data_IF_168800364572
#
_entry.id   IF_168800364572
#
_cell.length_a   1.000
_cell.length_b   1.000
_cell.length_c   1.000
_cell.angle_alpha   90.00
_cell.angle_beta   90.00
_cell.angle_gamma   90.00
#
_symmetry.space_group_name_H-M   'P 1'
#
loop_
_entity.id
_entity.type
_entity.pdbx_description
1 polymer ?
#
# COMPACT_ATOMS: atom_id res chain seq x y z
N UNK A 1 -16.90 -41.91 -24.22
CA UNK A 1 -17.47 -41.51 -22.94
C UNK A 1 -16.49 -40.32 -22.88
N UNK A 2 -16.48 -39.41 -23.26
CA UNK A 2 -16.06 -38.07 -22.30
C UNK A 2 -16.18 -38.19 -20.73
N UNK A 3 -14.93 -37.98 -20.21
CA UNK A 3 -14.75 -37.55 -18.73
C UNK A 3 -15.24 -35.91 -18.72
N UNK A 4 -15.65 -35.74 -18.11
CA UNK A 4 -16.38 -34.81 -17.02
C UNK A 4 -15.59 -33.56 -17.49
N UNK A 5 -14.95 -32.48 -17.89
CA UNK A 5 -13.90 -31.67 -18.03
C UNK A 5 -14.24 -30.57 -17.29
N UNK A 6 -14.29 -30.83 -15.92
CA UNK A 6 -15.27 -29.74 -15.15
C UNK A 6 -14.05 -28.66 -14.87
N UNK A 7 -13.98 -27.46 -15.56
CA UNK A 7 -13.53 -26.27 -15.09
C UNK A 7 -14.18 -25.92 -13.82
N UNK A 8 -12.95 -25.59 -13.27
CA UNK A 8 -13.36 -24.42 -11.63
C UNK A 8 -13.10 -23.08 -11.63
N UNK A 9 -13.53 -22.22 -11.49
CA UNK A 9 -13.35 -20.94 -11.35
C UNK A 9 -13.51 -20.06 -10.05
N UNK A 10 -12.58 -19.20 -9.78
CA UNK A 10 -13.13 -18.32 -8.74
C UNK A 10 -12.55 -17.42 -8.55
N UNK A 11 -13.69 -15.93 -9.06
CA UNK A 11 -13.03 -14.64 -9.17
C UNK A 11 -12.86 -13.90 -7.12
N UNK A 12 -11.85 -13.37 -7.66
CA UNK A 12 -12.02 -12.35 -6.23
C UNK A 12 -11.64 -10.81 -6.07
N UNK A 13 -11.87 -9.62 -5.19
CA UNK A 13 -11.53 -9.07 -5.61
C UNK A 13 -10.55 -8.32 -4.32
N UNK A 14 -9.34 -7.52 -4.22
CA UNK A 14 -8.68 -7.27 -3.18
C UNK A 14 -8.30 -6.09 -3.36
N UNK A 15 -8.47 -5.02 -1.96
CA UNK A 15 -7.58 -3.60 -1.80
C UNK A 15 -6.24 -3.63 -2.17
N UNK A 16 -5.94 -1.93 -2.86
CA UNK A 16 -4.56 -1.56 -2.10
C UNK A 16 -4.24 -1.04 -0.94
N UNK A 17 -3.45 -0.85 -0.24
CA UNK A 17 -3.38 -0.22 0.87
C UNK A 17 -1.85 1.23 0.93
N UNK A 18 -2.50 1.70 1.80
CA UNK A 18 -1.38 3.13 1.95
C UNK A 18 -0.49 2.84 3.65
N UNK A 19 1.02 2.54 3.74
CA UNK A 19 1.71 2.67 4.99
C UNK A 19 1.70 3.89 5.61
N UNK A 20 1.20 3.65 6.76
CA UNK A 20 1.04 5.63 7.37
C UNK A 20 2.16 5.11 8.19
N UNK A 21 2.88 3.99 8.83
CA UNK A 21 4.50 3.38 9.27
C UNK A 21 4.79 2.54 8.67
N UNK A 22 6.22 3.03 7.90
CA UNK A 22 6.80 2.55 6.65
C UNK A 22 7.23 0.99 6.98
N UNK A 23 7.42 0.04 5.67
CA UNK A 23 7.93 -0.94 5.73
C UNK A 23 9.01 -0.73 4.66
N UNK A 24 10.50 -0.76 5.26
CA UNK A 24 11.67 -0.27 4.87
C UNK A 24 13.03 -1.21 5.46
N UNK A 25 13.25 -2.02 4.32
CA UNK A 25 14.28 -3.19 4.89
C UNK A 25 14.04 -4.38 5.06
N UNK A 26 14.72 -5.63 5.04
CA UNK A 26 14.92 -6.77 5.49
C UNK A 26 15.96 -6.79 6.34
N UNK A 27 15.47 -7.78 6.98
CA UNK A 27 16.76 -9.00 7.69
C UNK A 27 16.81 -9.93 7.25
N UNK A 28 15.58 -10.53 6.49
CA UNK A 28 15.70 -12.00 5.45
C UNK A 28 14.92 -11.58 4.27
N UNK A 29 15.68 -11.65 3.30
CA UNK A 29 15.70 -11.48 1.67
C UNK A 29 14.73 -12.67 1.25
N UNK A 30 15.02 -13.60 1.59
CA UNK A 30 14.08 -15.25 1.32
C UNK A 30 13.00 -15.12 1.66
N UNK A 31 13.01 -15.17 2.98
CA UNK A 31 11.35 -14.99 3.30
C UNK A 31 10.94 -13.69 4.31
N UNK A 32 11.47 -12.65 3.20
CA UNK A 32 10.92 -11.30 3.17
C UNK A 32 10.37 -10.63 4.58
N UNK A 33 11.51 -11.50 5.80
CA UNK A 33 11.11 -10.64 6.94
C UNK A 33 11.48 -9.62 6.92
N UNK A 34 10.86 -8.59 7.11
CA UNK A 34 11.09 -6.86 7.78
C UNK A 34 12.50 -7.02 8.81
N UNK A 35 12.75 -5.93 8.66
CA UNK A 35 13.52 -4.91 10.01
C UNK A 35 12.62 -4.99 11.21
N UNK A 36 11.60 -3.99 10.58
CA UNK A 36 10.43 -3.32 11.63
C UNK A 36 8.88 -3.77 11.03
N UNK A 37 8.13 -3.74 11.91
CA UNK A 37 6.55 -3.84 11.75
C UNK A 37 6.37 -2.51 11.11
N UNK A 38 5.08 -2.93 10.03
CA UNK A 38 4.20 -1.61 9.85
C UNK A 38 3.08 -1.54 9.86
N UNK A 39 2.17 -0.41 9.57
CA UNK A 39 1.02 -0.10 9.77
C UNK A 39 0.25 0.29 8.33
N UNK A 40 -0.79 -0.10 7.76
CA UNK A 40 -1.44 0.80 6.96
C UNK A 40 -3.21 1.05 6.93
N UNK A 41 -3.21 1.43 6.34
CA UNK A 41 -4.75 1.87 5.76
C UNK A 41 -5.43 1.37 4.33
N UNK A 42 -6.00 0.59 4.83
CA UNK A 42 -6.93 -0.26 3.37
C UNK A 42 -7.71 0.92 2.77
N UNK A 43 -7.35 0.78 0.96
CA UNK A 43 -8.45 1.64 0.43
C UNK A 43 -9.43 1.26 0.15
N UNK A 44 -10.38 1.58 -0.42
CA UNK A 44 -12.08 1.33 -0.62
C UNK A 44 -12.02 0.59 -1.95
N UNK A 45 -12.58 -0.32 -2.53
CA UNK A 45 -12.50 -1.22 -3.83
C UNK A 45 -13.25 -0.73 -4.44
N UNK A 46 -14.20 0.10 -4.24
CA UNK A 46 -15.15 0.72 -4.95
C UNK A 46 -13.77 2.09 -6.10
N UNK A 47 -13.10 2.12 -5.48
CA UNK A 47 -11.91 3.43 -6.40
C UNK A 47 -10.50 2.58 -6.60
N UNK A 48 -10.17 1.77 -5.90
CA UNK A 48 -9.08 0.84 -6.44
C UNK A 48 -9.16 -0.61 -5.79
N UNK A 49 -8.70 -1.39 -6.61
CA UNK A 49 -9.17 -2.93 -6.76
C UNK A 49 -8.05 -4.04 -7.13
N UNK A 50 -7.82 -4.54 -7.14
CA UNK A 50 -7.13 -5.79 -8.40
C UNK A 50 -8.29 -6.98 -8.05
N UNK A 51 -8.64 -6.97 -9.34
CA UNK A 51 -9.53 -8.78 -9.68
C UNK A 51 -8.95 -9.61 -10.49
N UNK A 52 -8.77 -10.95 -9.32
CA UNK A 52 -8.38 -11.87 -10.12
C UNK A 52 -9.17 -13.32 -10.41
N UNK A 53 -8.99 -13.68 -10.83
CA UNK A 53 -9.78 -14.99 -11.51
C UNK A 53 -8.79 -16.28 -11.33
N UNK A 54 -9.16 -17.38 -10.74
CA UNK A 54 -8.06 -18.21 -10.67
C UNK A 54 -9.03 -19.60 -11.38
N UNK A 55 -8.46 -20.13 -12.41
CA UNK A 55 -9.23 -21.86 -12.97
C UNK A 55 -7.96 -22.87 -12.53
N UNK A 56 -8.84 -23.93 -12.46
CA UNK A 56 -8.50 -24.98 -12.25
C UNK A 56 -9.03 -25.92 -13.17
N UNK A 57 -8.33 -26.87 -14.19
CA UNK A 57 -8.97 -28.22 -15.20
C UNK A 57 -8.30 -29.19 -15.44
N UNK A 58 -8.65 -30.39 -15.37
CA UNK A 58 -8.02 -31.61 -15.32
C UNK A 58 -7.01 -31.45 -17.13
N UNK A 59 -7.69 -30.42 -17.95
CA UNK A 59 -6.67 -30.50 -18.90
C UNK A 59 -5.55 -29.52 -18.78
N UNK A 60 -5.30 -28.59 -17.86
CA UNK A 60 -4.02 -27.66 -18.11
C UNK A 60 -3.12 -28.35 -17.82
N UNK A 61 -2.19 -28.26 -18.44
CA UNK A 61 -0.65 -29.22 -18.32
C UNK A 61 0.24 -28.30 -17.62
N UNK A 62 0.19 -27.17 -17.80
CA UNK A 62 1.28 -25.73 -16.28
C UNK A 62 0.33 -24.96 -16.41
N UNK A 63 1.45 -24.02 -15.39
CA UNK A 63 0.44 -22.89 -14.76
C UNK A 63 0.71 -22.25 -15.58
N UNK A 64 0.13 -20.90 -15.99
CA UNK A 64 -0.46 -19.78 -16.57
C UNK A 64 -0.79 -18.76 -15.82
N UNK A 65 -0.33 -17.49 -16.11
CA UNK A 65 -0.51 -16.13 -15.16
C UNK A 65 -1.07 -15.22 -16.36
N UNK A 66 -1.97 -14.19 -16.43
CA UNK A 66 -2.16 -13.39 -17.19
C UNK A 66 -2.12 -12.33 -16.39
N UNK A 67 -1.80 -10.84 -16.07
CA UNK A 67 -1.76 -9.46 -16.35
C UNK A 67 -1.56 -8.59 -16.99
N UNK A 68 -3.39 -8.09 -16.60
CA UNK A 68 -3.71 -6.82 -17.62
C UNK A 68 -3.85 -7.26 -19.28
N UNK A 69 -3.88 -8.29 -19.18
CA UNK A 69 -4.13 -8.79 -21.04
C UNK A 69 -2.91 -10.16 -21.47
N UNK A 70 -1.86 -9.48 -20.84
CA UNK A 70 -0.52 -10.15 -21.33
C UNK A 70 -0.36 -11.24 -20.47
N UNK A 71 0.42 -12.04 -21.03
CA UNK A 71 0.57 -13.64 -20.43
C UNK A 71 2.39 -13.35 -19.88
N UNK A 72 2.40 -13.55 -17.94
CA UNK A 72 3.18 -13.38 -17.09
C UNK A 72 4.06 -14.10 -17.00
N UNK A 73 5.28 -14.22 -16.86
CA UNK A 73 5.92 -15.49 -16.69
C UNK A 73 5.70 -16.25 -15.22
N UNK A 74 5.68 -17.06 -14.83
CA UNK A 74 5.24 -18.14 -13.67
C UNK A 74 6.37 -18.16 -12.89
N UNK A 75 7.75 -18.89 -14.15
CA UNK A 75 9.00 -19.04 -13.04
C UNK A 75 9.19 -18.04 -12.05
N UNK A 76 8.93 -16.52 -11.83
CA UNK A 76 9.72 -16.14 -10.99
C UNK A 76 9.51 -16.21 -9.79
N UNK A 77 10.33 -16.15 -8.43
CA UNK A 77 10.59 -16.94 -7.55
C UNK A 77 9.82 -16.88 -6.46
N UNK A 78 9.04 -15.29 -6.15
CA UNK A 78 8.31 -15.09 -5.69
C UNK A 78 6.24 -16.01 -5.99
N UNK A 79 6.46 -15.55 -6.98
CA UNK A 79 5.00 -16.67 -7.15
C UNK A 79 5.10 -17.91 -7.32
N UNK A 80 6.41 -18.79 -7.43
CA UNK A 80 6.86 -19.83 -7.35
C UNK A 80 6.17 -20.24 -5.53
N UNK A 81 7.07 -19.40 -4.80
CA UNK A 81 6.80 -19.44 -3.46
C UNK A 81 5.24 -19.75 -3.30
N UNK A 82 4.61 -18.71 -3.90
CA UNK A 82 3.21 -18.62 -3.34
C UNK A 82 2.40 -19.71 -3.86
N UNK A 83 2.09 -20.12 -4.97
CA UNK A 83 1.93 -21.31 -6.04
C UNK A 83 2.18 -22.35 -4.70
N UNK A 84 3.48 -22.98 -4.44
CA UNK A 84 3.60 -24.00 -3.51
C UNK A 84 3.06 -23.88 -2.42
N UNK A 85 2.66 -22.71 -1.24
CA UNK A 85 2.48 -22.88 -0.25
C UNK A 85 0.61 -22.93 -0.23
N UNK A 86 0.19 -22.43 -1.52
CA UNK A 86 -1.09 -22.33 -2.21
C UNK A 86 -1.45 -23.48 -1.86
N UNK A 87 -0.37 -24.16 -2.76
CA UNK A 87 -1.01 -25.96 -2.82
C UNK A 87 -0.85 -26.55 -1.64
N UNK A 88 0.03 -26.50 -0.26
CA UNK A 88 0.45 -26.94 0.61
C UNK A 88 -1.15 -26.97 1.60
N UNK A 89 -1.44 -26.07 1.56
CA UNK A 89 -2.57 -25.41 2.58
C UNK A 89 -3.47 -26.26 1.96
N UNK A 90 -4.04 -26.46 0.81
CA UNK A 90 -4.79 -26.88 0.06
C UNK A 90 -5.34 -28.53 0.14
N UNK A 91 -3.50 -28.91 0.45
CA UNK A 91 -3.96 -30.31 1.06
C UNK A 91 -3.60 -30.89 2.36
N UNK A 92 -2.97 -29.60 2.97
CA UNK A 92 -3.14 -29.80 4.80
C UNK A 92 -3.87 -28.45 5.20
N UNK A 93 -5.44 -29.06 5.94
CA UNK A 93 -6.29 -27.89 6.29
C UNK A 93 -5.52 -28.03 7.97
N UNK A 94 -4.83 -26.75 8.21
CA UNK A 94 -4.44 -26.24 9.40
C UNK A 94 -3.33 -24.96 8.98
N UNK A 95 -3.60 -24.21 9.08
CA UNK A 95 -2.43 -23.09 9.56
C UNK A 95 -2.41 -21.99 11.01
N UNK A 96 -2.14 -22.79 12.11
CA UNK A 96 -2.21 -21.91 13.30
C UNK A 96 -0.55 -21.60 13.41
N UNK A 97 -0.64 -19.89 13.26
CA UNK A 97 0.97 -19.40 13.47
C UNK A 97 0.83 -17.65 14.02
N UNK A 98 -0.16 -17.76 15.14
CA UNK A 98 0.32 -16.60 15.82
C UNK A 98 1.60 -16.43 16.53
N UNK A 99 2.47 -15.35 15.06
CA UNK A 99 3.76 -14.89 16.09
C UNK A 99 3.59 -13.88 16.79
N UNK A 100 3.32 -14.21 18.06
CA UNK A 100 4.10 -12.92 18.97
C UNK A 100 4.75 -11.60 18.91
N UNK A 101 4.67 -10.62 18.24
CA UNK A 101 5.70 -9.71 17.91
C UNK A 101 5.81 -8.51 19.34
N UNK A 102 6.80 -8.17 19.47
CA UNK A 102 6.56 -7.10 20.28
C UNK A 102 6.60 -6.17 19.42
N UNK A 103 5.10 -5.16 19.83
CA UNK A 103 4.92 -3.98 18.78
C UNK A 103 6.00 -2.58 19.05
N UNK A 104 6.89 -2.19 18.66
CA UNK A 104 7.87 -0.70 19.06
C UNK A 104 6.59 0.04 19.22
N UNK A 105 7.30 0.71 19.70
CA UNK A 105 6.45 2.52 20.80
C UNK A 105 5.77 3.00 19.46
N UNK A 106 6.00 3.08 18.05
CA UNK A 106 5.54 4.19 16.89
C UNK A 106 4.26 3.33 16.85
N UNK A 107 4.55 1.95 16.21
CA UNK A 107 3.44 0.93 15.74
C UNK A 107 2.36 1.19 17.26
N UNK A 108 2.46 1.42 18.41
CA UNK A 108 1.43 1.22 19.59
C UNK A 108 0.87 2.78 19.85
N UNK A 109 1.42 3.86 19.87
CA UNK A 109 1.59 5.15 19.97
C UNK A 109 0.26 5.09 18.29
N UNK A 110 0.94 4.87 17.03
CA UNK A 110 -0.41 5.03 15.87
C UNK A 110 -1.58 4.05 16.12
N UNK A 111 -1.33 3.15 16.66
CA UNK A 111 -2.73 2.19 17.18
C UNK A 111 -3.66 2.71 18.27
N UNK A 112 -3.06 3.51 19.06
CA UNK A 112 -3.74 4.11 19.74
C UNK A 112 -4.49 5.39 19.01
N UNK A 113 -3.74 6.49 18.14
CA UNK A 113 -4.74 7.39 17.82
C UNK A 113 -5.69 7.19 17.10
N UNK A 114 -5.08 5.46 16.20
CA UNK A 114 -6.98 4.90 15.73
C UNK A 114 -7.91 4.85 16.78
N UNK A 115 -7.13 3.97 17.56
CA UNK A 115 -8.23 3.56 18.54
C UNK A 115 -9.44 4.27 18.96
N UNK A 116 -8.65 5.95 19.44
CA UNK A 116 -9.21 7.07 19.88
C UNK A 116 -9.87 7.60 19.06
N UNK A 117 -9.52 7.77 18.13
CA UNK A 117 -9.97 8.79 16.71
C UNK A 117 -8.91 9.91 16.38
N UNK A 118 -8.30 10.21 17.34
CA UNK A 118 -7.02 10.87 17.31
C UNK A 118 -6.52 11.44 16.02
N UNK A 119 -7.38 12.15 14.68
CA UNK A 119 -6.65 12.83 13.72
C UNK A 119 -5.54 13.67 13.68
N UNK A 120 -5.75 14.03 14.52
CA UNK A 120 -4.15 14.94 14.97
C UNK A 120 -2.98 14.35 15.28
N UNK A 121 -3.15 13.29 16.22
CA UNK A 121 -1.81 12.30 16.76
C UNK A 121 -1.75 11.71 15.76
N UNK A 122 -2.51 11.01 14.49
CA UNK A 122 -2.21 10.04 13.55
C UNK A 122 -2.04 10.65 12.42
N UNK A 123 -2.35 12.03 12.21
CA UNK A 123 -1.63 12.88 11.25
C UNK A 123 -0.22 13.43 11.16
N UNK A 124 0.42 14.23 12.59
CA UNK A 124 1.36 14.18 12.95
C UNK A 124 2.59 13.19 12.77
N UNK A 125 1.99 11.84 13.05
CA UNK A 125 3.11 10.69 13.44
C UNK A 125 2.87 9.96 11.60
N UNK A 126 1.83 9.93 10.95
CA UNK A 126 2.38 9.58 9.94
C UNK A 126 3.01 10.49 8.96
N UNK A 127 2.79 11.99 9.33
CA UNK A 127 3.78 12.73 8.00
C UNK A 127 5.21 12.54 8.50
N UNK A 128 5.49 12.79 10.11
CA UNK A 128 6.63 12.37 10.30
C UNK A 128 7.62 11.11 10.21
N UNK A 129 6.61 9.96 10.00
CA UNK A 129 7.13 8.46 9.36
C UNK A 129 7.62 8.50 8.25
N UNK A 130 6.85 9.18 7.31
CA UNK A 130 6.83 9.45 5.99
C UNK A 130 8.09 10.12 5.95
N UNK A 131 8.10 11.18 6.52
CA UNK A 131 9.89 12.14 6.70
C UNK A 131 10.57 11.69 6.69
N UNK A 132 10.71 10.36 7.85
CA UNK A 132 12.00 9.60 8.45
C UNK A 132 12.24 8.72 7.44
N UNK A 133 11.42 8.04 6.51
CA UNK A 133 11.45 6.90 5.58
C UNK A 133 12.31 7.43 4.32
N UNK A 134 12.05 9.03 4.40
CA UNK A 134 12.76 9.29 2.58
C UNK A 134 13.82 10.12 2.91
N UNK A 135 14.28 10.52 4.39
CA UNK A 135 15.37 10.49 5.26
C UNK A 135 16.39 9.60 4.83
N UNK A 136 15.77 8.24 5.49
CA UNK A 136 16.96 7.34 5.25
C UNK A 136 17.23 7.17 4.10
N UNK A 137 16.58 7.21 3.12
CA UNK A 137 16.61 6.77 1.48
C UNK A 137 18.00 8.11 1.03
N UNK A 138 17.25 8.99 1.45
CA UNK A 138 18.59 10.27 1.16
C UNK A 138 19.80 9.87 1.56
N UNK A 139 20.06 9.22 3.14
CA UNK A 139 21.19 8.89 3.86
C UNK A 139 21.89 7.07 3.16
N UNK A 140 21.11 6.51 2.09
CA UNK A 140 22.08 5.40 1.32
C UNK A 140 22.99 5.97 0.64
N UNK A 141 23.77 4.82 0.00
CA UNK A 141 24.96 5.15 -0.64
C UNK A 141 24.76 4.14 -2.39
N UNK A 142 24.51 4.85 -3.52
CA UNK A 142 24.12 6.07 -3.49
C UNK A 142 22.66 6.51 -3.14
N UNK A 143 22.56 7.70 -2.89
CA UNK A 143 21.55 8.25 -2.54
C UNK A 143 20.10 7.72 -3.36
N UNK A 144 19.18 7.58 -2.54
CA UNK A 144 17.67 7.46 -3.26
C UNK A 144 16.95 8.50 -3.00
N UNK A 145 16.45 9.12 -4.28
CA UNK A 145 15.41 10.52 -4.29
C UNK A 145 13.88 9.72 -4.65
N UNK A 146 13.28 10.03 -3.63
CA UNK A 146 11.58 9.54 -4.10
C UNK A 146 11.13 11.38 -4.67
N UNK A 147 11.16 11.97 -4.03
CA UNK A 147 10.66 13.12 -3.54
C UNK A 147 11.02 14.40 -4.53
N UNK A 148 10.32 14.81 -5.54
CA UNK A 148 10.88 15.70 -6.47
C UNK A 148 10.06 17.04 -5.96
N UNK A 149 10.53 18.03 -6.99
CA UNK A 149 9.44 20.13 -6.36
C UNK A 149 8.17 19.50 -6.00
N UNK A 150 7.39 18.86 -6.78
CA UNK A 150 6.01 18.86 -6.64
C UNK A 150 5.50 18.13 -5.11
N UNK A 151 6.28 16.90 -4.95
CA UNK A 151 6.09 16.13 -3.40
C UNK A 151 6.75 17.98 -2.28
N UNK A 152 7.44 18.38 -2.76
CA UNK A 152 8.10 19.48 -1.62
C UNK A 152 6.94 20.37 -1.69
N UNK A 153 6.44 21.05 -2.41
CA UNK A 153 5.13 22.25 -2.59
C UNK A 153 4.22 21.30 -2.07
N UNK A 154 3.52 20.16 -2.54
CA UNK A 154 2.64 19.33 -1.57
C UNK A 154 2.80 19.50 0.00
N UNK A 155 3.91 19.13 0.51
CA UNK A 155 4.24 19.05 2.08
C UNK A 155 4.28 20.18 2.33
N UNK A 156 4.79 21.72 1.55
CA UNK A 156 4.40 22.69 2.31
C UNK A 156 3.47 23.09 2.04
N UNK A 157 1.77 22.85 1.55
CA UNK A 157 1.07 23.12 1.33
C UNK A 157 0.12 22.58 2.35
N UNK A 158 0.51 21.32 2.50
CA UNK A 158 -0.31 20.87 4.13
C UNK A 158 -0.20 21.27 5.16
N UNK A 159 1.05 21.69 5.46
CA UNK A 159 1.53 22.39 6.58
C UNK A 159 1.01 23.60 6.87
N UNK A 160 0.79 24.74 5.56
CA UNK A 160 0.27 25.81 5.64
C UNK A 160 -1.18 25.55 5.53
N UNK A 161 -1.77 25.08 5.14
CA UNK A 161 -3.68 24.73 5.60
C UNK A 161 -3.54 24.59 6.96
N UNK A 162 -2.64 23.15 7.80
CA UNK A 162 -2.96 22.70 9.13
C UNK A 162 -2.72 24.11 9.86
N UNK A 163 -1.96 24.82 9.38
CA UNK A 163 -1.17 26.48 10.34
C UNK A 163 -2.15 27.48 9.64
N UNK A 164 -2.83 27.40 8.61
CA UNK A 164 -4.36 28.29 8.60
C UNK A 164 -5.31 27.85 9.87
N UNK A 165 -5.94 26.63 10.09
CA UNK A 165 -7.17 26.60 10.45
C UNK A 165 -6.30 25.58 12.38
N UNK A 166 -4.80 26.17 12.50
CA UNK A 166 -4.66 26.19 13.85
C UNK A 166 -4.67 24.57 14.20
N UNK A 167 -4.93 23.60 13.71
CA UNK A 167 -4.92 22.14 14.36
C UNK A 167 -4.42 21.36 12.97
N UNK A 168 -4.23 19.71 13.05
CA UNK A 168 -4.14 19.08 11.90
C UNK A 168 -4.72 18.47 11.40
N UNK A 169 -5.17 19.26 9.85
CA UNK A 169 -6.55 18.61 9.70
C UNK A 169 -6.44 17.50 8.16
N UNK A 170 -5.29 17.64 7.59
CA UNK A 170 -4.77 17.29 6.36
C UNK A 170 -3.16 16.40 6.89
N UNK A 171 -2.71 15.50 6.49
CA UNK A 171 -2.07 14.46 6.46
C UNK A 171 -1.35 14.04 5.41
N UNK A 172 -0.09 13.76 5.01
CA UNK A 172 0.78 13.40 3.81
C UNK A 172 1.38 12.02 4.39
N UNK A 173 1.49 11.63 2.85
CA UNK A 173 2.28 10.21 3.27
C UNK A 173 2.87 9.78 1.70
N UNK A 174 4.63 9.41 1.58
CA UNK A 174 4.88 9.22 0.52
C UNK A 174 5.40 8.44 0.54
N UNK A 175 5.11 6.79 -0.61
CA UNK A 175 5.82 6.05 -0.73
C UNK A 175 7.49 5.98 -1.62
N UNK A 176 7.34 5.06 -2.37
CA UNK A 176 8.45 5.03 -3.30
C UNK A 176 8.76 5.58 -4.40
N UNK A 177 8.41 6.71 -4.62
CA UNK A 177 7.54 7.66 -5.15
C UNK A 177 7.46 9.05 -5.08
N UNK A 178 7.09 9.98 -6.13
CA UNK A 178 6.88 11.29 -5.83
C UNK A 178 5.09 11.77 -5.35
N UNK A 179 4.53 10.47 -5.85
CA UNK A 179 3.11 10.63 -5.49
C UNK A 179 2.89 10.82 -4.47
N UNK A 180 2.09 11.97 -3.75
CA UNK A 180 1.34 12.12 -2.11
C UNK A 180 -0.32 11.64 -2.05
N UNK A 181 0.00 10.70 -1.11
CA UNK A 181 -1.26 10.54 -0.57
C UNK A 181 -1.79 11.35 0.93
N UNK A 182 -3.10 11.49 0.39
CA UNK A 182 -3.43 12.75 1.45
C UNK A 182 -4.50 12.13 2.43
N UNK A 183 -4.53 12.23 3.86
CA UNK A 183 -5.48 11.39 4.84
C UNK A 183 -6.34 12.80 5.07
N UNK A 184 -7.60 13.27 4.80
CA UNK A 184 -8.67 14.13 5.55
C UNK A 184 -10.09 13.40 6.05
N UNK A 185 -10.00 14.13 6.92
CA UNK A 185 -11.59 13.66 7.52
C UNK A 185 -13.04 14.37 6.46
N UNK A 186 -13.39 13.37 6.23
CA UNK A 186 -14.89 13.81 5.07
C UNK A 186 -14.66 15.71 4.68
N UNK A 187 -15.31 16.12 6.16
CA UNK A 187 -15.71 17.70 6.35
C UNK A 187 -14.47 18.94 5.76
N UNK A 188 -13.20 18.00 5.61
CA UNK A 188 -11.97 18.48 5.02
C UNK A 188 -11.41 18.47 3.65
N UNK A 189 -12.19 16.88 3.25
CA UNK A 189 -11.45 17.16 1.52
C UNK A 189 -12.41 18.01 0.66
N UNK A 190 -13.47 18.30 0.52
CA UNK A 190 -13.70 19.52 -0.78
C UNK A 190 -12.86 21.18 -0.33
N UNK A 191 -12.74 21.50 0.39
CA UNK A 191 -11.77 22.91 1.18
C UNK A 191 -10.20 22.00 0.12
N UNK A 192 -9.92 21.05 0.88
CA UNK A 192 -8.64 20.67 0.55
C UNK A 192 -8.32 20.69 -0.45
N UNK A 193 -9.02 20.16 -1.56
CA UNK A 193 -9.42 19.46 -3.07
C UNK A 193 -9.76 21.06 -4.11
N UNK A 194 -10.14 21.81 -3.37
CA UNK A 194 -9.89 23.35 -4.10
C UNK A 194 -8.46 24.04 -3.70
N UNK A 195 -7.92 23.49 -2.62
CA UNK A 195 -6.95 24.60 -2.42
C UNK A 195 -5.72 23.64 -2.94
N UNK A 196 -5.83 22.74 -3.15
CA UNK A 196 -4.84 21.93 -4.31
C UNK A 196 -5.43 22.31 -5.62
N UNK A 197 -6.03 22.44 -6.13
CA UNK A 197 -6.68 22.45 -7.73
C UNK A 197 -5.84 24.33 -7.72
N UNK A 198 -6.25 25.11 -6.94
CA UNK A 198 -5.77 26.21 -6.93
C UNK A 198 -4.19 26.38 -6.76
N UNK A 199 -3.27 25.41 -6.36
CA UNK A 199 -1.87 25.16 -6.58
C UNK A 199 -1.11 24.44 -7.07
N UNK A 200 -1.99 23.91 -7.77
CA UNK A 200 -1.31 22.78 -9.00
C UNK A 200 -2.87 22.73 -10.00
N UNK A 201 -3.18 23.74 -10.76
CA UNK A 201 -3.88 23.76 -11.81
C UNK A 201 -4.02 22.38 -12.62
N UNK A 202 -5.04 22.04 -12.56
CA UNK A 202 -4.57 20.77 -14.15
C UNK A 202 -4.65 21.03 -15.14
N UNK A 203 -3.47 20.38 -15.93
CA UNK A 203 -2.78 20.62 -17.30
C UNK A 203 -4.35 20.78 -17.88
N UNK A 204 -4.87 21.18 -19.00
CA UNK A 204 -6.04 21.10 -19.65
C UNK A 204 -5.55 19.39 -20.40
N UNK A 205 -6.15 18.54 -20.27
CA UNK A 205 -6.35 17.37 -20.44
C UNK A 205 -6.79 17.02 -21.62
N UNK A 206 -5.78 17.21 -22.74
CA UNK A 206 -5.81 16.47 -24.02
C UNK A 206 -6.37 15.21 -23.54
N UNK A 207 -7.68 14.83 -24.27
CA UNK A 207 -8.30 13.64 -24.32
C UNK A 207 -7.16 13.18 -25.59
N UNK A 208 -6.73 11.99 -24.89
CA UNK A 208 -5.76 11.04 -25.52
C UNK A 208 -5.92 9.58 -25.54
#
# INVERSE_FOLDING_TARGET
>A
MSEDKTLTMVTCTAPANMAVIKYWGKRDSDLILPINSSLSVTLHQDQLKTTTTAAISRDFKEDRLWLNGEEADVGHPRLQSCLREVRRLARNVSPQHRAEALVPERIARMVQHIRERDFEGFGQLTMRDSNQFHATCLDTFPPIFYLNDVSRRIIALAHRYNAHHGCTKVAYTFDAGPNAMIFALADTVAEFVEVVRCSFPPAPNGDR
#
